data_IF_445131073199
#
_entry.id   IF_445131073199
#
_cell.length_a   1.000
_cell.length_b   1.000
_cell.length_c   1.000
_cell.angle_alpha   90.00
_cell.angle_beta   90.00
_cell.angle_gamma   90.00
#
_symmetry.space_group_name_H-M   'P 1'
#
loop_
_entity.id
_entity.type
_entity.pdbx_description
1 polymer ?
#
# COMPACT_ATOMS: atom_id res chain seq x y z
N UNK A 1 -11.14 -19.73 15.45
CA UNK A 1 -9.95 -19.76 14.50
C UNK A 1 -9.64 -21.33 14.73
N UNK A 2 -8.30 -21.46 13.19
CA UNK A 2 -7.81 -22.41 12.99
C UNK A 2 -5.93 -21.52 12.43
N UNK A 3 -5.08 -22.45 13.01
CA UNK A 3 -3.76 -21.50 11.98
C UNK A 3 -3.42 -22.57 11.02
N UNK A 4 -2.73 -21.62 10.37
CA UNK A 4 -2.20 -22.08 9.11
C UNK A 4 -0.51 -22.65 9.41
N UNK A 5 -0.57 -23.61 8.91
CA UNK A 5 1.51 -24.17 8.54
C UNK A 5 1.34 -23.70 7.00
N UNK A 6 2.40 -22.48 6.79
CA UNK A 6 2.55 -22.38 5.35
C UNK A 6 4.36 -21.78 5.78
N UNK A 7 5.11 -22.08 4.11
CA UNK A 7 6.31 -21.44 4.04
C UNK A 7 6.10 -20.52 3.85
N UNK A 8 6.38 -19.34 4.61
CA UNK A 8 6.61 -17.49 3.30
C UNK A 8 7.61 -17.44 2.12
N UNK A 9 8.30 -19.00 2.32
CA UNK A 9 9.52 -18.09 1.23
C UNK A 9 8.83 -19.08 -0.36
N UNK A 10 7.78 -20.24 -0.07
CA UNK A 10 7.12 -20.33 -1.27
C UNK A 10 7.00 -19.12 -2.50
N UNK A 11 7.68 -19.14 -3.63
CA UNK A 11 7.52 -18.85 -4.76
C UNK A 11 6.42 -18.42 -5.12
N UNK A 12 5.39 -19.13 -4.70
CA UNK A 12 3.53 -18.88 -5.04
C UNK A 12 3.10 -18.15 -4.48
N UNK A 13 3.82 -17.38 -3.31
CA UNK A 13 2.99 -16.35 -2.56
C UNK A 13 3.75 -15.22 -2.81
N UNK A 14 4.66 -15.13 -3.66
CA UNK A 14 5.29 -14.00 -3.53
C UNK A 14 4.86 -13.28 -5.59
N UNK A 15 4.38 -11.72 -5.26
CA UNK A 15 3.26 -11.47 -6.09
C UNK A 15 4.84 -11.40 -7.38
N UNK A 16 4.54 -10.45 -8.45
CA UNK A 16 5.62 -10.62 -9.28
C UNK A 16 6.68 -9.29 -9.20
N UNK A 17 7.78 -9.67 -9.07
CA UNK A 17 8.65 -8.61 -8.93
C UNK A 17 9.59 -8.42 -7.54
N UNK A 18 8.41 -9.58 -6.32
CA UNK A 18 8.93 -9.24 -4.88
C UNK A 18 10.31 -9.39 -4.90
N UNK A 19 11.25 -10.32 -4.90
CA UNK A 19 12.54 -10.35 -4.65
C UNK A 19 13.45 -9.51 -5.35
N UNK A 20 12.80 -8.97 -6.36
CA UNK A 20 13.77 -7.76 -6.65
C UNK A 20 13.25 -6.09 -6.44
N UNK A 21 12.27 -5.56 -5.27
CA UNK A 21 11.69 -4.97 -5.04
C UNK A 21 12.87 -3.81 -4.53
N UNK A 22 12.77 -2.72 -5.42
CA UNK A 22 13.36 -1.54 -5.29
C UNK A 22 12.82 -0.19 -4.42
N UNK A 23 13.16 -0.27 -3.06
CA UNK A 23 12.29 0.87 -2.30
C UNK A 23 13.27 2.31 -2.82
N UNK A 24 11.69 3.30 -2.71
CA UNK A 24 12.62 5.00 -2.44
C UNK A 24 13.48 5.22 -1.41
N UNK A 25 14.76 5.84 -1.91
CA UNK A 25 15.48 6.21 -0.74
C UNK A 25 15.13 6.42 0.22
N UNK A 26 15.72 5.84 1.57
CA UNK A 26 15.32 6.59 3.07
C UNK A 26 15.51 8.05 3.20
N UNK A 27 14.51 8.48 4.18
CA UNK A 27 14.26 9.91 4.43
C UNK A 27 14.89 10.10 5.91
N UNK A 28 15.98 10.73 6.14
CA UNK A 28 16.09 11.14 7.33
C UNK A 28 14.82 11.33 8.13
N UNK A 29 15.15 11.20 9.60
CA UNK A 29 14.04 10.57 10.55
C UNK A 29 13.10 12.07 10.51
N UNK A 30 14.22 13.09 10.69
CA UNK A 30 13.76 14.80 10.91
C UNK A 30 12.94 15.28 9.88
N UNK A 31 13.14 14.88 8.53
CA UNK A 31 12.27 14.98 7.25
C UNK A 31 11.50 14.05 6.97
N UNK A 32 11.14 13.19 7.77
CA UNK A 32 9.75 11.82 7.50
C UNK A 32 8.45 12.62 7.99
N UNK A 33 7.25 12.49 6.89
CA UNK A 33 6.26 12.68 6.66
C UNK A 33 5.75 11.57 6.62
N UNK A 34 4.54 11.20 7.98
CA UNK A 34 3.93 9.93 7.85
C UNK A 34 2.43 10.61 7.75
N UNK A 35 1.83 9.67 6.71
CA UNK A 35 0.35 10.02 6.70
C UNK A 35 0.10 8.33 7.32
N UNK A 36 -0.82 8.55 8.56
CA UNK A 36 -1.32 7.80 9.43
C UNK A 36 -3.13 7.40 8.58
N UNK A 37 -2.98 6.01 8.23
CA UNK A 37 -3.99 5.16 7.34
C UNK A 37 -4.50 4.56 7.90
N UNK A 38 -5.71 4.04 8.07
CA UNK A 38 -6.64 2.98 8.22
C UNK A 38 -7.15 1.87 6.82
N UNK A 39 -6.95 1.09 6.82
CA UNK A 39 -6.89 -0.25 5.21
C UNK A 39 -8.22 -0.33 5.28
N UNK A 40 -9.50 -0.09 5.92
CA UNK A 40 -10.71 0.07 5.69
C UNK A 40 -11.10 1.53 5.49
N UNK A 41 -11.20 2.28 5.59
CA UNK A 41 -11.25 3.80 5.80
C UNK A 41 -11.02 4.36 4.13
N UNK A 42 -9.73 3.90 3.71
CA UNK A 42 -8.99 4.43 2.38
C UNK A 42 -10.02 4.17 1.44
N UNK A 43 -10.75 3.38 1.29
CA UNK A 43 -11.52 2.87 0.10
C UNK A 43 -12.47 2.25 0.45
N UNK A 44 -12.94 2.22 1.09
CA UNK A 44 -14.90 1.76 1.86
C UNK A 44 -15.63 2.88 1.66
N UNK A 45 -15.40 3.98 0.97
CA UNK A 45 -16.53 4.79 0.73
C UNK A 45 -15.96 5.61 -0.72
N UNK A 46 -14.43 4.90 -1.18
CA UNK A 46 -13.95 5.13 -2.77
C UNK A 46 -14.84 4.57 -3.66
N UNK A 47 -15.97 5.59 -4.55
CA UNK A 47 -17.14 4.45 -5.09
C UNK A 47 -15.73 4.23 -6.74
N UNK A 48 -14.48 4.70 -6.81
CA UNK A 48 -13.74 4.27 -7.84
C UNK A 48 -12.63 3.73 -7.38
N UNK A 49 -12.86 3.22 -6.58
CA UNK A 49 -12.29 2.05 -5.98
C UNK A 49 -12.83 0.40 -6.47
N UNK A 50 -12.29 -0.61 -7.06
CA UNK A 50 -13.02 -1.93 -6.76
C UNK A 50 -12.72 -2.93 -6.24
N UNK A 51 -11.82 -2.62 -4.64
CA UNK A 51 -11.46 -3.33 -3.67
C UNK A 51 -12.18 -2.82 -2.96
N UNK A 52 -13.35 -2.27 -2.21
CA UNK A 52 -13.31 -1.33 -1.47
C UNK A 52 -13.54 -2.24 0.39
N UNK A 53 -12.75 -1.25 1.10
CA UNK A 53 -11.95 -2.13 2.41
C UNK A 53 -10.97 -3.35 2.33
N UNK A 54 -10.33 -3.17 1.12
CA UNK A 54 -9.15 -4.13 1.17
C UNK A 54 -7.91 -3.80 0.90
N UNK A 55 -6.91 -4.62 0.94
CA UNK A 55 -5.47 -4.40 0.78
C UNK A 55 -5.30 -4.61 -0.85
N UNK A 56 -6.18 -4.71 -2.03
CA UNK A 56 -5.96 -5.11 -3.39
C UNK A 56 -6.74 -3.32 -3.77
N UNK A 57 -6.99 -2.56 -2.73
CA UNK A 57 -7.46 -1.47 -3.16
C UNK A 57 -6.73 -0.56 -3.19
N UNK A 58 -5.20 -0.61 -2.83
CA UNK A 58 -3.94 0.07 -3.34
C UNK A 58 -3.40 -0.49 -4.64
N UNK A 59 -3.63 -1.46 -5.52
CA UNK A 59 -3.85 -1.66 -6.85
C UNK A 59 -4.80 -1.06 -7.77
N UNK A 60 -5.60 -0.22 -7.47
CA UNK A 60 -6.49 0.53 -8.34
C UNK A 60 -6.32 1.19 -8.18
N UNK A 61 -4.93 1.63 -9.09
CA UNK A 61 -4.22 3.30 -9.63
C UNK A 61 -4.60 3.92 -10.79
N UNK A 62 -6.25 3.90 -10.42
CA UNK A 62 -6.96 5.15 -11.13
C UNK A 62 -8.05 5.19 -10.00
N UNK A 63 -8.21 4.72 -8.87
CA UNK A 63 -8.89 5.38 -7.78
C UNK A 63 -8.67 6.43 -7.46
N UNK A 64 -9.89 7.24 -6.62
CA UNK A 64 -9.59 8.33 -6.31
C UNK A 64 -8.88 8.42 -5.32
N UNK A 65 -8.90 7.13 -4.39
CA UNK A 65 -7.79 7.34 -3.16
C UNK A 65 -6.42 7.16 -3.50
N UNK A 66 -5.69 5.85 -4.63
CA UNK A 66 -4.68 5.89 -5.31
C UNK A 66 -4.71 7.42 -5.52
N UNK A 67 -4.49 7.88 -6.43
CA UNK A 67 -4.38 9.06 -7.00
C UNK A 67 -4.03 10.58 -5.69
N UNK A 68 -5.00 10.06 -5.30
CA UNK A 68 -4.39 11.09 -3.95
C UNK A 68 -3.51 10.86 -3.01
N UNK A 69 -3.06 9.67 -2.82
CA UNK A 69 -1.95 8.82 -1.95
C UNK A 69 -0.49 9.73 -2.97
N UNK A 70 -0.70 9.82 -4.53
CA UNK A 70 0.00 9.98 -5.40
C UNK A 70 0.58 11.37 -5.04
N UNK A 71 -0.72 11.89 -4.72
CA UNK A 71 -0.18 13.51 -5.01
C UNK A 71 0.26 13.78 -3.46
N UNK A 72 -0.19 13.31 -2.54
CA UNK A 72 0.74 13.22 -1.11
C UNK A 72 1.69 13.31 -1.38
N UNK A 73 2.20 12.29 -2.13
CA UNK A 73 3.67 11.28 -2.14
C UNK A 73 4.61 12.87 -3.02
N UNK A 74 4.00 13.06 -4.02
CA UNK A 74 4.41 14.35 -5.29
C UNK A 74 4.92 15.30 -4.18
N UNK A 75 4.10 15.84 -3.19
CA UNK A 75 4.53 17.10 -2.11
C UNK A 75 5.30 16.88 -0.96
N UNK A 76 5.46 15.76 -0.68
CA UNK A 76 6.69 15.43 0.35
C UNK A 76 6.58 14.47 1.35
N UNK A 77 5.20 13.39 1.10
CA UNK A 77 5.07 12.56 2.08
C UNK A 77 5.82 11.32 1.74
N UNK A 78 6.49 10.77 2.80
CA UNK A 78 7.55 9.58 2.73
C UNK A 78 7.29 8.23 3.15
N UNK A 79 6.19 8.40 3.89
CA UNK A 79 5.60 7.40 4.38
C UNK A 79 4.32 6.97 4.38
N UNK A 80 3.56 6.16 4.32
CA UNK A 80 2.08 5.55 4.58
C UNK A 80 1.92 4.28 5.30
#
# INVERSE_FOLDING_TARGET
ARSLVVDLTDPALAPRGWSGLKKPAATPLRDAQIQELHVRDFSITDRTAKHPGEYRAFTDTRSKGMQHLKKLADSGTSYV
#
